data_IF_865689446866
#
_entry.id   IF_865689446866
#
_cell.length_a   1.000
_cell.length_b   1.000
_cell.length_c   1.000
_cell.angle_alpha   90.00
_cell.angle_beta   90.00
_cell.angle_gamma   90.00
#
_symmetry.space_group_name_H-M   'P 1'
#
loop_
_entity.id
_entity.type
_entity.pdbx_description
1 polymer ?
#
# COMPACT_ATOMS: atom_id res chain seq x y z
N UNK A 1 20.34 -14.00 4.34
CA UNK A 1 20.78 -12.77 3.25
C UNK A 1 20.50 -13.66 1.99
N UNK A 2 20.89 -14.41 1.32
CA UNK A 2 20.69 -14.93 0.22
C UNK A 2 18.77 -14.25 -0.41
N UNK A 3 17.67 -14.85 0.13
CA UNK A 3 16.57 -14.84 0.27
C UNK A 3 16.07 -13.23 0.01
N UNK A 4 16.56 -12.51 0.85
CA UNK A 4 16.24 -10.94 0.73
C UNK A 4 16.89 -10.28 -0.52
N UNK A 5 18.48 -10.90 -1.25
CA UNK A 5 18.95 -10.33 -2.01
C UNK A 5 17.82 -10.76 -3.49
N UNK A 6 17.36 -12.37 -3.82
CA UNK A 6 16.50 -12.69 -4.36
C UNK A 6 14.99 -11.97 -4.84
N UNK A 7 14.50 -11.72 -3.40
CA UNK A 7 13.55 -10.84 -3.11
C UNK A 7 13.50 -9.13 -3.79
N UNK A 8 14.97 -8.59 -3.79
CA UNK A 8 14.65 -7.63 -4.21
C UNK A 8 14.94 -7.73 -5.88
N UNK A 9 15.64 -8.70 -6.23
CA UNK A 9 16.06 -8.74 -7.82
C UNK A 9 15.01 -9.19 -8.29
N UNK A 10 13.89 -10.04 -7.80
CA UNK A 10 12.24 -10.03 -8.34
C UNK A 10 12.08 -8.97 -8.67
N UNK A 11 11.76 -8.22 -7.55
CA UNK A 11 11.19 -6.92 -7.35
C UNK A 11 11.45 -5.62 -8.83
N UNK A 12 12.40 -5.96 -8.58
CA UNK A 12 13.45 -4.70 -9.45
C UNK A 12 12.86 -5.48 -10.57
N UNK A 13 12.95 -6.34 -11.00
CA UNK A 13 12.48 -7.49 -12.48
C UNK A 13 11.04 -6.91 -13.06
N UNK A 14 10.11 -6.92 -11.67
CA UNK A 14 8.87 -7.09 -12.01
C UNK A 14 8.13 -5.50 -12.16
N UNK A 15 8.77 -4.15 -11.16
CA UNK A 15 8.78 -3.13 -11.66
C UNK A 15 8.54 -2.91 -13.13
N UNK A 16 9.46 -3.23 -14.39
CA UNK A 16 9.04 -2.48 -16.01
C UNK A 16 8.01 -3.41 -16.58
N UNK A 17 7.41 -4.33 -15.40
CA UNK A 17 6.08 -4.69 -16.40
C UNK A 17 4.75 -3.78 -16.52
N UNK A 18 3.95 -4.46 -17.68
CA UNK A 18 2.93 -3.52 -17.37
C UNK A 18 1.93 -3.33 -16.40
N UNK A 19 1.66 -4.63 -15.62
CA UNK A 19 0.56 -4.05 -14.49
C UNK A 19 1.35 -3.89 -13.24
N UNK A 20 3.09 -3.98 -13.16
CA UNK A 20 3.60 -3.25 -11.57
C UNK A 20 3.47 -1.94 -12.42
N UNK A 21 4.17 -1.44 -13.59
CA UNK A 21 3.79 0.09 -13.56
C UNK A 21 2.81 0.85 -13.55
N UNK A 22 1.81 0.49 -14.01
CA UNK A 22 -0.21 0.62 -13.45
C UNK A 22 -0.91 0.60 -11.83
N UNK A 23 0.52 -0.76 -11.86
CA UNK A 23 -0.17 -0.58 -9.88
C UNK A 23 0.50 0.51 -8.86
N UNK A 24 1.93 0.61 -9.18
CA UNK A 24 2.95 1.91 -9.06
C UNK A 24 2.11 3.29 -9.24
N UNK A 25 1.26 3.27 -10.91
CA UNK A 25 0.55 4.56 -10.84
C UNK A 25 -0.62 4.85 -10.10
N UNK A 26 -1.14 3.76 -9.56
CA UNK A 26 -2.47 3.71 -9.11
C UNK A 26 -1.97 4.51 -7.25
N UNK A 27 -0.38 3.71 -6.96
CA UNK A 27 -0.46 4.24 -5.71
C UNK A 27 0.62 5.46 -5.40
N UNK A 28 0.44 6.27 -6.94
CA UNK A 28 0.95 7.83 -6.58
C UNK A 28 -0.18 8.71 -6.15
N UNK A 29 0.25 9.73 -4.67
CA UNK A 29 -0.46 10.29 -3.97
C UNK A 29 -0.73 11.02 -5.02
N UNK A 30 -2.34 11.61 -5.50
CA UNK A 30 -2.75 12.25 -6.11
C UNK A 30 -3.30 13.34 -5.26
N UNK A 31 -3.60 15.06 -5.79
CA UNK A 31 -4.31 16.12 -4.67
C UNK A 31 -5.46 15.50 -4.22
N UNK A 32 -6.15 14.73 -4.95
CA UNK A 32 -7.36 14.06 -4.44
C UNK A 32 -7.24 13.02 -2.99
N UNK A 33 -6.27 12.73 -2.91
CA UNK A 33 -5.69 11.70 -1.54
C UNK A 33 -5.87 12.89 -0.69
N UNK A 34 -5.44 14.18 -0.71
CA UNK A 34 -5.41 14.88 0.50
C UNK A 34 -6.97 15.93 0.95
N UNK A 35 -7.66 15.84 -0.47
CA UNK A 35 -9.10 16.17 0.30
C UNK A 35 -10.10 15.17 0.85
N UNK A 36 -10.02 13.99 0.37
CA UNK A 36 -10.19 12.80 0.72
C UNK A 36 -9.59 12.29 2.83
N UNK A 37 -8.45 12.48 2.87
CA UNK A 37 -7.71 12.80 4.17
C UNK A 37 -8.34 14.08 5.26
N UNK A 38 -8.70 15.16 4.55
CA UNK A 38 -9.31 15.90 5.51
C UNK A 38 -10.83 15.77 5.35
N UNK A 39 -11.42 14.94 4.59
CA UNK A 39 -13.06 14.72 4.64
C UNK A 39 -13.11 13.45 6.19
N UNK A 40 -11.93 12.66 5.97
CA UNK A 40 -11.99 11.78 7.04
C UNK A 40 -11.72 12.40 7.89
N UNK A 41 -10.67 13.16 8.11
CA UNK A 41 -10.38 13.80 9.56
C UNK A 41 -12.04 14.49 10.30
N UNK A 42 -12.62 15.21 9.10
CA UNK A 42 -13.94 15.93 9.63
C UNK A 42 -15.02 15.06 9.86
N UNK A 43 -15.03 13.47 9.21
CA UNK A 43 -15.40 12.88 9.79
C UNK A 43 -15.66 11.88 11.02
N UNK A 44 -14.11 11.73 11.57
CA UNK A 44 -13.65 11.26 12.63
C UNK A 44 -14.14 12.11 13.79
N UNK A 45 -14.11 13.14 13.65
CA UNK A 45 -14.33 14.77 14.39
C UNK A 45 -16.05 14.97 14.73
N UNK A 46 -16.61 14.03 14.17
CA UNK A 46 -18.03 14.15 13.89
C UNK A 46 -18.99 15.28 13.43
N UNK A 47 -17.77 16.19 12.44
CA UNK A 47 -18.65 17.49 11.94
C UNK A 47 -19.05 16.86 10.79
N UNK A 48 -18.58 16.05 10.14
CA UNK A 48 -19.61 15.26 8.46
C UNK A 48 -20.16 13.87 9.47
N UNK A 49 -21.34 13.31 8.71
CA UNK A 49 -22.11 12.67 8.99
C UNK A 49 -21.97 11.14 7.99
N UNK A 50 -21.04 12.07 6.47
CA UNK A 50 -20.95 10.95 5.53
C UNK A 50 -19.48 10.08 5.64
N UNK A 51 -19.15 8.75 5.50
CA UNK A 51 -18.06 8.50 5.19
C UNK A 51 -17.22 8.41 3.94
N UNK A 52 -16.55 8.44 3.66
CA UNK A 52 -15.45 9.35 2.69
C UNK A 52 -15.13 8.42 1.47
N UNK A 53 -15.61 8.25 0.46
CA UNK A 53 -15.68 7.52 -0.65
C UNK A 53 -14.29 7.30 -1.33
N UNK A 54 -13.30 6.01 -0.19
CA UNK A 54 -12.12 5.84 -0.95
C UNK A 54 -12.06 4.90 -2.75
N UNK A 55 -11.58 5.39 -3.05
CA UNK A 55 -10.61 4.69 -4.49
C UNK A 55 -10.63 3.22 -4.42
N UNK A 56 -9.96 2.82 -4.92
CA UNK A 56 -9.08 1.27 -5.08
C UNK A 56 -7.98 1.34 -4.42
N UNK A 57 -7.47 2.50 -3.56
CA UNK A 57 -6.71 2.20 -2.74
C UNK A 57 -6.84 3.60 -1.62
N UNK A 58 -6.93 3.18 -0.34
CA UNK A 58 -7.53 4.35 0.20
C UNK A 58 -6.09 5.42 1.03
N UNK A 59 -6.42 7.18 1.36
CA UNK A 59 -5.05 7.70 1.21
C UNK A 59 -3.62 6.82 2.53
N UNK A 60 -4.86 6.39 3.26
CA UNK A 60 -4.02 5.83 4.86
C UNK A 60 -3.22 4.46 3.91
N UNK A 61 -3.45 3.80 2.54
CA UNK A 61 -2.95 2.50 2.50
C UNK A 61 -1.85 3.19 1.89
N UNK A 62 -2.33 4.04 0.59
CA UNK A 62 -1.15 5.01 0.01
C UNK A 62 -0.16 5.54 1.19
N UNK A 63 -0.27 6.16 2.32
CA UNK A 63 0.87 7.04 3.29
C UNK A 63 1.70 6.44 4.00
N UNK A 64 0.85 4.37 4.49
CA UNK A 64 1.85 3.37 4.92
C UNK A 64 2.76 3.18 3.80
N UNK A 65 2.77 2.83 2.34
CA UNK A 65 3.43 2.51 1.59
C UNK A 65 4.63 3.55 1.21
N UNK A 66 4.31 5.12 1.09
CA UNK A 66 4.77 5.77 0.96
C UNK A 66 5.65 6.04 2.36
N UNK A 67 5.66 5.96 3.13
CA UNK A 67 6.49 6.18 4.84
C UNK A 67 7.57 4.76 4.67
N UNK A 68 6.96 3.54 4.09
CA UNK A 68 7.55 2.38 4.26
C UNK A 68 8.98 2.98 3.23
N UNK A 69 8.58 3.42 2.23
CA UNK A 69 9.58 3.37 1.38
C UNK A 69 10.54 4.77 1.18
N UNK A 70 10.17 5.62 2.09
CA UNK A 70 10.87 7.17 2.61
C UNK A 70 11.98 5.89 3.80
N UNK A 71 11.13 5.60 4.63
CA UNK A 71 11.79 5.47 6.19
C UNK A 71 13.12 4.26 5.50
N UNK A 72 12.78 3.22 4.39
CA UNK A 72 13.54 2.26 3.84
C UNK A 72 14.85 2.84 3.27
N UNK A 73 14.30 4.16 2.44
CA UNK A 73 15.64 5.21 1.46
C UNK A 73 16.45 5.41 2.87
N UNK A 74 15.99 6.13 3.56
CA UNK A 74 16.88 6.43 5.26
C UNK A 74 17.59 5.64 5.87
N UNK A 75 16.99 4.34 5.76
CA UNK A 75 17.54 3.49 6.29
C UNK A 75 19.04 2.88 6.08
N UNK A 76 18.50 2.59 4.42
CA UNK A 76 19.52 2.13 3.71
C UNK A 76 20.53 3.43 3.93
N UNK A 77 20.71 4.53 3.33
CA UNK A 77 21.59 5.37 3.33
C UNK A 77 22.15 5.54 4.37
N UNK A 78 21.94 5.80 5.76
CA UNK A 78 22.47 5.70 6.66
C UNK A 78 23.22 4.68 6.98
N UNK A 79 22.56 3.34 7.04
CA UNK A 79 22.95 1.86 7.42
C UNK A 79 24.29 1.94 6.83
N UNK A 80 24.54 2.32 4.86
CA UNK A 80 25.49 2.44 4.27
C UNK A 80 26.43 3.32 4.88
N UNK A 81 26.24 4.93 5.35
CA UNK A 81 27.21 6.05 5.44
C UNK A 81 27.94 4.96 6.59
N UNK A 82 27.07 4.46 7.53
CA UNK A 82 27.82 3.78 9.01
C UNK A 82 28.62 2.81 8.62
N UNK A 83 28.33 2.08 7.49
CA UNK A 83 28.93 0.64 7.16
C UNK A 83 30.26 1.36 6.60
N UNK A 84 30.46 2.47 6.00
CA UNK A 84 31.86 2.74 5.22
C UNK A 84 32.07 3.75 5.86
N UNK A 85 32.38 4.22 7.32
CA UNK A 85 32.75 4.90 7.49
C UNK A 85 33.82 6.07 7.32
N UNK A 86 34.92 4.98 7.32
CA UNK A 86 35.99 5.43 6.61
C UNK A 86 36.22 5.97 5.17
N UNK A 87 35.70 5.37 4.18
CA UNK A 87 35.60 5.99 2.90
C UNK A 87 34.53 7.27 3.08
N UNK A 88 33.57 7.63 3.96
CA UNK A 88 32.27 8.20 4.17
C UNK A 88 32.79 9.51 4.66
N UNK A 89 34.09 9.46 5.79
CA UNK A 89 34.87 10.61 6.11
C UNK A 89 36.14 11.02 5.22
N UNK A 90 36.31 10.40 4.46
CA UNK A 90 37.47 11.37 3.45
C UNK A 90 36.37 12.22 2.53
N UNK A 91 34.90 12.80 2.88
CA UNK A 91 34.53 13.51 2.21
C UNK A 91 33.26 13.78 2.97
N UNK A 92 33.21 13.77 3.99
CA UNK A 92 32.51 14.25 4.81
C UNK A 92 33.16 14.09 6.31
N UNK A 93 32.60 15.57 7.34
CA UNK A 93 32.99 16.04 8.12
C UNK A 93 32.12 14.99 9.51
N UNK A 94 33.02 14.71 10.87
CA UNK A 94 32.84 14.04 11.99
C UNK A 94 31.70 14.15 12.18
N UNK A 95 31.08 14.81 12.37
CA UNK A 95 29.65 15.39 12.59
C UNK A 95 28.16 14.95 12.14
N UNK A 96 29.10 14.35 10.75
CA UNK A 96 27.97 13.44 9.88
C UNK A 96 27.69 12.00 10.27
N UNK A 97 28.84 11.64 10.66
CA UNK A 97 28.36 9.87 11.34
C UNK A 97 27.37 9.93 12.42
N UNK A 98 27.79 11.05 13.26
CA UNK A 98 26.91 11.18 14.38
C UNK A 98 25.45 11.43 14.39
N UNK A 99 24.96 12.31 13.21
CA UNK A 99 23.95 12.44 12.91
C UNK A 99 23.39 11.34 11.85
N UNK A 100 24.21 10.73 11.20
CA UNK A 100 23.49 9.03 10.81
C UNK A 100 23.08 8.49 11.49
N UNK A 101 24.26 7.92 12.30
CA UNK A 101 23.78 7.12 13.34
C UNK A 101 22.51 7.44 14.54
N UNK A 102 22.57 9.18 14.55
CA UNK A 102 21.22 9.22 15.61
C UNK A 102 19.78 8.87 14.88
N UNK A 103 19.92 9.56 12.98
CA UNK A 103 18.99 9.22 12.35
C UNK A 103 18.31 7.91 12.37
N UNK A 104 19.59 6.84 12.20
CA UNK A 104 19.37 5.58 11.79
C UNK A 104 19.24 5.00 13.49
N UNK A 105 19.12 5.31 14.29
CA UNK A 105 18.68 4.40 15.32
C UNK A 105 17.26 5.05 15.56
N UNK A 106 16.43 6.42 15.08
CA UNK A 106 15.40 6.62 15.62
C UNK A 106 14.23 6.62 15.00
N UNK A 107 15.05 6.25 13.28
CA UNK A 107 14.41 5.59 12.22
C UNK A 107 13.91 4.03 12.53
N UNK A 108 14.61 3.32 12.82
CA UNK A 108 14.70 1.98 13.18
C UNK A 108 13.59 2.35 14.90
N UNK A 109 13.33 2.42 15.50
CA UNK A 109 12.31 2.95 16.60
C UNK A 109 11.30 3.08 15.62
N UNK A 110 11.21 4.23 14.77
CA UNK A 110 9.60 4.51 14.24
C UNK A 110 9.27 3.75 13.96
N UNK A 111 10.26 2.98 12.64
CA UNK A 111 9.81 1.86 11.73
C UNK A 111 8.95 0.51 12.54
N UNK A 112 9.86 0.36 13.96
CA UNK A 112 9.29 -0.55 14.48
C UNK A 112 8.07 -0.29 15.30
N UNK A 113 7.65 0.63 15.65
CA UNK A 113 6.72 1.09 16.51
C UNK A 113 5.58 1.38 15.41
N UNK A 114 5.83 1.16 13.86
CA UNK A 114 4.94 1.49 13.35
C UNK A 114 4.33 0.43 12.50
N UNK A 115 5.05 -0.50 12.72
CA UNK A 115 4.85 -2.13 12.31
C UNK A 115 4.42 -2.64 13.18
N UNK A 116 4.46 -2.74 14.53
CA UNK A 116 3.66 -3.26 15.95
C UNK A 116 2.59 -2.67 16.31
N UNK A 117 2.23 -0.98 16.22
CA UNK A 117 1.16 -0.28 16.97
C UNK A 117 0.29 -0.23 15.44
N UNK A 118 0.90 0.28 14.37
CA UNK A 118 -0.06 0.60 13.40
C UNK A 118 0.15 -1.05 12.72
N UNK A 119 0.30 -1.52 11.59
CA UNK A 119 0.21 -2.19 10.97
C UNK A 119 -0.56 -3.94 11.55
N UNK A 120 0.50 -3.94 12.50
CA UNK A 120 -0.36 -4.98 13.40
C UNK A 120 -2.09 -4.96 13.91
N UNK A 121 -1.76 -3.79 14.19
CA UNK A 121 -3.38 -3.06 14.91
C UNK A 121 -4.27 -3.32 13.37
N UNK A 122 -4.39 -2.68 12.29
CA UNK A 122 -5.18 -3.09 11.28
C UNK A 122 -4.98 -4.02 10.59
N UNK A 123 -3.82 -5.27 10.79
CA UNK A 123 -4.23 -6.22 9.75
C UNK A 123 -4.57 -7.42 10.90
N UNK A 124 -4.07 -7.25 12.05
CA UNK A 124 -4.57 -8.66 12.96
C UNK A 124 -5.88 -7.99 14.09
N UNK A 125 -5.72 -7.07 14.61
CA UNK A 125 -7.14 -6.57 15.61
C UNK A 125 -8.20 -5.80 15.03
N UNK A 126 -8.32 -5.77 13.58
CA UNK A 126 -9.40 -4.86 13.21
C UNK A 126 -10.44 -5.69 12.96
N UNK A 127 -11.64 -5.66 13.34
CA UNK A 127 -13.11 -6.47 13.59
C UNK A 127 -13.54 -6.72 12.27
N UNK A 128 -13.32 -5.97 11.07
CA UNK A 128 -13.56 -5.91 10.28
C UNK A 128 -13.24 -7.16 9.56
N UNK A 129 -11.83 -7.17 9.56
CA UNK A 129 -10.78 -8.34 8.54
C UNK A 129 -10.49 -9.48 9.54
N UNK A 130 -10.98 -9.61 10.83
CA UNK A 130 -9.80 -10.59 11.84
C UNK A 130 -10.64 -11.96 11.55
N UNK A 131 -9.53 -12.78 11.52
CA UNK A 131 -7.95 -12.71 12.02
C UNK A 131 -6.93 -11.80 11.51
N UNK A 132 -7.26 -12.01 9.76
CA UNK A 132 -6.54 -11.03 8.83
C UNK A 132 -6.99 -11.71 7.30
N UNK A 133 -7.15 -10.65 6.82
CA UNK A 133 -7.56 -10.83 5.47
C UNK A 133 -6.62 -11.74 4.44
N UNK A 134 -7.02 -12.07 3.99
CA UNK A 134 -6.38 -13.54 2.57
C UNK A 134 -5.82 -12.63 1.52
N UNK A 135 -6.21 -11.61 1.30
CA UNK A 135 -6.68 -11.15 -0.26
C UNK A 135 -5.04 -10.18 -0.60
N UNK A 136 -3.97 -10.38 0.20
CA UNK A 136 -2.53 -10.33 0.23
C UNK A 136 -1.86 -11.77 -0.21
N UNK A 137 -2.77 -12.81 0.27
CA UNK A 137 -2.01 -14.26 -0.88
C UNK A 137 -3.06 -14.54 -1.53
N UNK A 138 -4.51 -14.44 -1.39
CA UNK A 138 -5.32 -15.03 -2.63
C UNK A 138 -5.22 -13.73 -4.02
N UNK A 139 -5.42 -12.86 -3.23
CA UNK A 139 -5.41 -11.58 -4.71
C UNK A 139 -6.42 -11.26 -4.79
N UNK A 140 -7.88 -12.11 -4.22
CA UNK A 140 -9.18 -11.84 -4.07
C UNK A 140 -9.93 -11.49 -2.80
N UNK A 141 -10.92 -10.03 -3.28
CA UNK A 141 -11.29 -9.73 -2.20
C UNK A 141 -12.81 -9.60 -2.46
N UNK A 142 -13.89 -9.81 -0.55
CA UNK A 142 -15.54 -9.82 -1.24
C UNK A 142 -16.11 -8.89 -1.31
N UNK A 143 -17.18 -9.01 -1.97
CA UNK A 143 -17.97 -8.15 -2.95
C UNK A 143 -18.34 -7.24 -1.84
N UNK A 144 -18.93 -7.73 -0.59
CA UNK A 144 -19.23 -6.96 0.41
C UNK A 144 -18.21 -5.65 1.20
N UNK A 145 -17.22 -6.88 1.56
CA UNK A 145 -16.05 -6.07 1.67
C UNK A 145 -15.29 -4.85 1.15
N UNK A 146 -15.27 -5.36 -0.43
CA UNK A 146 -15.10 -4.08 -1.78
C UNK A 146 -15.85 -2.79 -1.66
N UNK A 147 -17.48 -3.29 -1.21
CA UNK A 147 -18.10 -2.49 -1.55
C UNK A 147 -18.22 -1.33 -0.28
N UNK A 148 -17.66 -1.66 0.82
CA UNK A 148 -17.75 -1.19 2.13
C UNK A 148 -15.98 -0.48 2.27
N UNK A 149 -15.09 -0.73 2.04
CA UNK A 149 -13.88 -0.35 2.20
C UNK A 149 -13.65 0.73 0.94
N UNK A 150 -14.11 0.12 -0.46
CA UNK A 150 -13.56 0.86 -1.52
C UNK A 150 -14.83 1.26 -2.80
N UNK A 151 -15.92 1.87 -2.49
CA UNK A 151 -16.49 1.90 -2.86
C UNK A 151 -16.89 2.47 -4.76
N UNK A 152 -15.71 3.45 -4.52
CA UNK A 152 -15.62 3.42 -6.09
C UNK A 152 -14.98 2.57 -6.57
N UNK A 153 -14.05 1.79 -6.29
CA UNK A 153 -13.70 0.83 -7.17
C UNK A 153 -14.76 -0.26 -7.11
N UNK A 154 -15.73 -0.71 -6.60
CA UNK A 154 -17.19 -1.46 -6.84
C UNK A 154 -17.86 -0.79 -7.28
N UNK A 155 -18.46 0.42 -7.71
CA UNK A 155 -19.28 1.59 -8.56
C UNK A 155 -18.39 1.34 -10.55
N UNK A 156 -17.03 1.06 -10.29
CA UNK A 156 -16.68 1.11 -11.11
C UNK A 156 -16.58 -0.39 -12.36
N UNK A 157 -16.56 -1.33 -11.28
CA UNK A 157 -16.43 -2.87 -11.51
C UNK A 157 -17.82 -2.97 -11.79
N UNK A 158 -18.79 -2.62 -11.40
CA UNK A 158 -20.36 -3.03 -11.92
C UNK A 158 -20.50 -1.78 -13.25
N UNK A 159 -20.34 -0.76 -13.32
CA UNK A 159 -19.88 0.31 -14.57
C UNK A 159 -19.65 -1.00 -15.36
N UNK A 160 -18.45 -1.66 -15.65
CA UNK A 160 -17.58 -2.32 -16.68
C UNK A 160 -18.72 -3.67 -17.06
N UNK A 161 -19.11 -3.93 -16.14
CA UNK A 161 -19.99 -5.58 -16.25
C UNK A 161 -21.08 -5.11 -16.85
N UNK A 162 -21.70 -4.28 -16.93
CA UNK A 162 -23.10 -3.39 -17.43
C UNK A 162 -22.58 -2.76 -19.02
N UNK A 163 -21.66 -2.37 -19.13
CA UNK A 163 -20.53 -2.01 -20.76
C UNK A 163 -20.53 -3.28 -21.23
N UNK A 164 -19.71 -4.55 -20.83
CA UNK A 164 -19.08 -5.60 -21.37
C UNK A 164 -21.02 -6.35 -21.48
N UNK A 165 -22.14 -6.24 -20.98
CA UNK A 165 -23.23 -6.67 -21.26
C UNK A 165 -23.79 -6.08 -22.47
N UNK A 166 -24.21 -5.01 -22.55
CA UNK A 166 -24.27 -4.14 -23.33
C UNK A 166 -23.73 -4.81 -24.75
N UNK A 167 -22.17 -4.87 -24.86
CA UNK A 167 -21.69 -5.03 -25.88
C UNK A 167 -21.39 -6.40 -26.74
N UNK A 168 -22.33 -6.99 -25.90
CA UNK A 168 -22.49 -8.45 -26.48
C UNK A 168 -21.31 -9.19 -26.40
N UNK A 169 -20.44 -9.21 -25.78
CA UNK A 169 -19.27 -10.17 -25.70
C UNK A 169 -19.49 -11.19 -24.31
N UNK A 170 -20.50 -11.03 -23.80
CA UNK A 170 -20.84 -12.02 -22.65
C UNK A 170 -21.14 -13.57 -23.38
N UNK A 171 -20.96 -13.50 -24.62
CA UNK A 171 -20.86 -15.20 -25.18
C UNK A 171 -19.51 -15.49 -25.62
N UNK A 172 -18.54 -14.70 -25.26
CA UNK A 172 -17.44 -15.93 -25.17
C UNK A 172 -17.08 -16.70 -24.72
N UNK A 173 -16.96 -18.02 -25.08
CA UNK A 173 -16.63 -19.22 -23.89
C UNK A 173 -15.09 -18.86 -23.23
N UNK A 174 -14.83 -18.43 -22.10
CA UNK A 174 -13.75 -18.13 -21.82
C UNK A 174 -13.72 -16.47 -20.79
N UNK A 175 -14.61 -16.06 -20.75
CA UNK A 175 -14.85 -14.99 -19.75
C UNK A 175 -16.50 -14.82 -19.40
N UNK A 176 -16.92 -16.25 -18.30
CA UNK A 176 -17.97 -16.43 -17.98
C UNK A 176 -17.40 -17.21 -16.21
N UNK A 177 -18.08 -16.94 -15.20
CA UNK A 177 -17.72 -16.98 -13.96
C UNK A 177 -17.63 -18.63 -13.43
N UNK A 178 -16.38 -19.52 -13.76
CA UNK A 178 -16.19 -20.43 -13.03
C UNK A 178 -15.75 -20.43 -11.21
N UNK A 179 -16.79 -20.72 -10.56
CA UNK A 179 -16.49 -20.56 -9.14
C UNK A 179 -15.78 -21.17 -8.44
N UNK A 180 -15.73 -21.43 -6.82
CA UNK A 180 -16.72 -21.22 -6.42
C UNK A 180 -16.56 -19.90 -5.12
N UNK A 181 -18.00 -19.20 -5.19
CA UNK A 181 -18.30 -18.04 -4.12
C UNK A 181 -18.76 -16.79 -5.27
N UNK A 182 -19.98 -16.22 -4.63
CA UNK A 182 -20.68 -15.41 -5.59
C UNK A 182 -20.43 -13.94 -4.75
N UNK A 183 -19.33 -14.25 -3.83
CA UNK A 183 -19.36 -13.50 -3.20
C UNK A 183 -17.90 -12.45 -3.21
N UNK A 184 -16.98 -12.77 -4.16
CA UNK A 184 -15.42 -12.77 -4.64
C UNK A 184 -15.11 -12.48 -5.73
N UNK A 185 -14.69 -11.35 -6.03
CA UNK A 185 -13.25 -10.82 -7.28
C UNK A 185 -12.30 -10.83 -6.73
#
# INVERSE_FOLDING_TARGET
AVGMILACLWHLAYLPTRRGRTLVADMLPRPEDAKEAWQNALYLLGLRSEAPRFGRFSYIEKAEYWSLIWGSMVMVVTGFALWFETDVMRFAPLWMLDVATMVHYYEAWLATLAIVVWHFYMVIFNPDVYPMNWTWLTGKISMAMLRHEHPREYERLLAQEESEADSGLASLPGAGPEGPGKDTV
#
